data_IF_900276298228
#
_entry.id   IF_900276298228
#
_cell.length_a   1.000
_cell.length_b   1.000
_cell.length_c   1.000
_cell.angle_alpha   90.00
_cell.angle_beta   90.00
_cell.angle_gamma   90.00
#
_symmetry.space_group_name_H-M   'P 1'
#
loop_
_entity.id
_entity.type
_entity.pdbx_description
1 polymer ?
#
# COMPACT_ATOMS: atom_id res chain seq x y z
N UNK A 1 34.51 -110.31 93.68
CA UNK A 1 33.79 -110.32 92.35
C UNK A 1 32.68 -109.31 93.09
N UNK A 2 32.54 -108.65 93.86
CA UNK A 2 31.80 -107.57 94.46
C UNK A 2 32.40 -106.04 94.60
N UNK A 3 33.11 -106.36 94.45
CA UNK A 3 34.32 -104.91 94.69
C UNK A 3 34.55 -104.43 93.19
N UNK A 4 34.29 -105.23 92.34
CA UNK A 4 34.62 -104.55 90.67
C UNK A 4 33.11 -104.21 90.08
N UNK A 5 32.21 -104.74 90.81
CA UNK A 5 30.23 -104.56 90.46
C UNK A 5 30.49 -102.94 90.76
N UNK A 6 30.55 -102.67 92.21
CA UNK A 6 30.47 -101.33 92.74
C UNK A 6 31.39 -100.46 91.96
N UNK A 7 32.34 -100.44 91.56
CA UNK A 7 33.80 -99.62 90.80
C UNK A 7 32.33 -99.33 89.66
N UNK A 8 32.00 -100.22 88.85
CA UNK A 8 31.74 -100.12 87.54
C UNK A 8 30.20 -99.92 87.28
N UNK A 9 29.68 -99.77 88.36
CA UNK A 9 28.12 -99.10 88.81
C UNK A 9 27.88 -97.18 89.27
N UNK A 10 29.40 -97.24 89.71
CA UNK A 10 29.85 -95.32 89.88
C UNK A 10 30.42 -95.13 88.75
N UNK A 11 31.36 -96.04 87.81
CA UNK A 11 31.99 -95.43 86.76
C UNK A 11 31.03 -94.96 85.82
N UNK A 12 29.73 -95.97 85.47
CA UNK A 12 28.34 -95.82 84.65
C UNK A 12 27.79 -94.49 85.22
N UNK A 13 27.40 -94.65 86.35
CA UNK A 13 26.79 -93.57 87.09
C UNK A 13 26.88 -91.97 86.67
N UNK A 14 28.78 -91.87 87.22
CA UNK A 14 29.21 -91.00 86.77
C UNK A 14 29.31 -90.57 85.45
N UNK A 15 29.31 -91.52 84.01
CA UNK A 15 29.11 -91.69 82.94
C UNK A 15 28.17 -90.49 82.21
N UNK A 16 26.84 -91.26 83.18
CA UNK A 16 25.50 -91.01 82.19
C UNK A 16 25.75 -89.65 83.17
N UNK A 17 25.89 -89.06 84.27
CA UNK A 17 25.63 -87.34 84.42
C UNK A 17 26.50 -86.69 83.76
N UNK A 18 27.86 -87.25 83.37
CA UNK A 18 28.07 -86.41 82.25
C UNK A 18 27.78 -86.40 81.10
N UNK A 19 27.41 -87.53 79.89
CA UNK A 19 26.23 -87.13 79.36
C UNK A 19 25.40 -86.78 79.63
N UNK A 20 24.72 -86.63 80.38
CA UNK A 20 23.15 -85.74 80.78
C UNK A 20 23.76 -84.11 80.32
N UNK A 21 24.79 -84.36 81.34
CA UNK A 21 25.28 -82.57 81.21
C UNK A 21 25.37 -81.84 80.18
N UNK A 22 26.25 -82.20 78.65
CA UNK A 22 26.74 -82.32 77.63
C UNK A 22 25.35 -82.30 76.36
N UNK A 23 24.54 -83.23 76.88
CA UNK A 23 23.40 -83.16 76.17
C UNK A 23 22.27 -82.23 76.37
N UNK A 24 22.21 -81.34 77.93
CA UNK A 24 21.73 -80.70 78.22
C UNK A 24 22.40 -78.67 77.85
N UNK A 25 23.85 -79.14 77.96
CA UNK A 25 24.22 -77.72 76.56
C UNK A 25 24.36 -77.67 75.56
N UNK A 26 24.17 -79.23 74.87
CA UNK A 26 24.36 -78.61 73.89
C UNK A 26 22.74 -78.25 73.06
N UNK A 27 21.76 -78.93 73.87
CA UNK A 27 20.48 -78.13 73.35
C UNK A 27 19.80 -76.71 73.60
N UNK A 28 20.83 -76.00 74.95
CA UNK A 28 20.76 -74.65 75.42
C UNK A 28 21.66 -74.01 74.05
N UNK A 29 22.64 -74.28 73.32
CA UNK A 29 22.85 -73.65 72.35
C UNK A 29 22.57 -74.36 71.08
N UNK A 30 21.48 -75.14 70.75
CA UNK A 30 20.67 -75.44 69.54
C UNK A 30 20.10 -74.55 69.78
N UNK A 31 18.87 -74.19 70.53
CA UNK A 31 17.92 -73.42 71.02
C UNK A 31 17.97 -72.02 70.50
N UNK A 32 19.66 -71.41 71.26
CA UNK A 32 19.89 -70.11 70.87
C UNK A 32 20.31 -69.85 69.71
N UNK A 33 20.87 -70.82 68.68
CA UNK A 33 21.14 -70.78 67.39
C UNK A 33 19.66 -70.79 66.82
N UNK A 34 19.02 -71.44 67.24
CA UNK A 34 17.53 -71.47 66.26
C UNK A 34 16.89 -70.05 66.61
N UNK A 35 17.07 -68.93 68.02
CA UNK A 35 16.50 -68.29 67.74
C UNK A 35 17.08 -67.11 67.41
N UNK A 36 18.45 -67.29 66.94
CA UNK A 36 19.70 -66.18 66.13
C UNK A 36 19.03 -66.25 64.82
N UNK A 37 18.75 -67.36 64.24
CA UNK A 37 18.70 -67.67 62.92
C UNK A 37 17.36 -66.99 62.81
N UNK A 38 15.92 -67.45 63.63
CA UNK A 38 14.53 -67.09 63.26
C UNK A 38 14.97 -65.04 63.53
N UNK A 39 15.95 -64.73 64.28
CA UNK A 39 16.32 -63.18 63.89
C UNK A 39 16.54 -62.56 62.44
N UNK A 40 17.61 -63.35 62.56
CA UNK A 40 18.48 -63.14 61.10
C UNK A 40 17.54 -63.06 60.02
N UNK A 41 16.28 -64.02 59.72
CA UNK A 41 15.50 -64.60 58.65
C UNK A 41 14.29 -63.02 59.07
N UNK A 42 13.89 -62.74 60.02
CA UNK A 42 13.31 -61.65 60.11
C UNK A 42 14.05 -60.48 59.59
N UNK A 43 15.27 -60.20 59.90
CA UNK A 43 15.72 -58.73 59.48
C UNK A 43 15.74 -59.11 57.90
N UNK A 44 16.32 -60.29 57.06
CA UNK A 44 16.64 -60.12 55.69
C UNK A 44 15.12 -60.16 54.99
N UNK A 45 13.83 -60.56 55.87
CA UNK A 45 12.54 -60.27 54.92
C UNK A 45 12.37 -58.80 55.27
N UNK A 46 12.79 -58.19 56.13
CA UNK A 46 12.87 -56.21 56.47
C UNK A 46 13.49 -56.11 55.32
N UNK A 47 14.64 -56.20 55.20
CA UNK A 47 15.66 -55.76 53.96
C UNK A 47 15.28 -55.96 52.53
N UNK A 48 14.61 -57.64 52.75
CA UNK A 48 14.08 -57.82 51.29
C UNK A 48 12.97 -57.11 51.05
N UNK A 49 12.16 -56.46 51.45
CA UNK A 49 11.10 -55.36 51.86
C UNK A 49 11.70 -53.96 51.13
N UNK A 50 12.44 -53.41 52.12
CA UNK A 50 12.99 -52.29 51.95
C UNK A 50 13.59 -52.29 50.78
N UNK A 51 14.22 -53.12 50.11
CA UNK A 51 15.27 -53.43 48.58
C UNK A 51 13.49 -52.69 47.69
N UNK A 52 12.72 -53.63 48.04
CA UNK A 52 11.81 -53.91 46.78
C UNK A 52 11.26 -52.57 46.93
N UNK A 53 10.82 -51.69 47.91
CA UNK A 53 10.32 -50.50 47.81
C UNK A 53 11.34 -49.50 47.35
N UNK A 54 12.56 -49.29 47.51
CA UNK A 54 13.74 -48.32 46.80
C UNK A 54 13.75 -48.99 45.31
N UNK A 55 13.43 -49.56 44.52
CA UNK A 55 13.46 -50.25 43.60
C UNK A 55 12.26 -49.83 43.04
N UNK A 56 10.94 -49.87 43.62
CA UNK A 56 9.74 -49.36 42.79
C UNK A 56 9.84 -47.72 43.14
N UNK A 57 10.67 -47.03 44.02
CA UNK A 57 10.87 -45.92 44.28
C UNK A 57 12.00 -44.85 42.83
N UNK A 58 13.10 -45.68 42.45
CA UNK A 58 13.64 -45.39 41.60
C UNK A 58 12.98 -45.51 40.21
N UNK A 59 12.53 -46.86 40.25
CA UNK A 59 12.00 -46.55 38.45
C UNK A 59 10.93 -45.69 38.38
N UNK A 60 10.45 -45.24 39.56
CA UNK A 60 9.51 -44.26 39.70
C UNK A 60 10.06 -42.91 39.19
N UNK A 61 11.25 -42.47 39.89
CA UNK A 61 11.95 -41.33 40.10
C UNK A 61 12.77 -41.35 37.75
N UNK A 62 12.98 -42.39 37.66
CA UNK A 62 13.25 -42.52 36.34
C UNK A 62 12.45 -41.95 35.61
N UNK A 63 11.41 -43.15 35.53
CA UNK A 63 10.48 -42.41 34.64
C UNK A 63 9.63 -40.97 34.66
N UNK A 64 9.68 -40.20 35.77
CA UNK A 64 10.06 -39.07 35.79
C UNK A 64 10.59 -37.74 34.83
N UNK A 65 11.73 -38.43 35.25
CA UNK A 65 13.08 -37.88 34.69
C UNK A 65 13.09 -38.22 33.11
N UNK A 66 12.80 -39.77 32.72
CA UNK A 66 12.29 -39.54 31.49
C UNK A 66 11.22 -38.38 30.69
N UNK A 67 10.10 -38.20 31.38
CA UNK A 67 9.06 -37.19 31.10
C UNK A 67 9.86 -35.77 31.19
N UNK A 68 9.99 -35.54 32.03
CA UNK A 68 10.71 -34.17 32.02
C UNK A 68 11.87 -34.05 30.96
N UNK A 69 12.39 -34.91 30.53
CA UNK A 69 13.31 -34.67 29.72
C UNK A 69 12.76 -34.36 28.37
N UNK A 70 11.60 -35.07 28.16
CA UNK A 70 11.08 -35.20 26.87
C UNK A 70 10.26 -33.85 27.32
N UNK A 71 9.58 -33.02 27.77
CA UNK A 71 8.92 -32.05 28.31
C UNK A 71 10.53 -30.66 27.45
N UNK A 72 11.58 -30.93 28.07
CA UNK A 72 12.24 -29.87 27.97
C UNK A 72 12.95 -30.41 26.38
N UNK A 73 13.09 -30.98 26.00
CA UNK A 73 13.56 -31.59 24.37
C UNK A 73 12.10 -30.65 23.46
N UNK A 74 10.69 -30.48 23.63
CA UNK A 74 9.86 -30.06 23.23
C UNK A 74 9.41 -28.57 23.67
N UNK A 75 9.96 -28.04 24.78
CA UNK A 75 10.13 -27.01 24.83
C UNK A 75 10.92 -25.96 24.05
N UNK A 76 12.62 -26.69 23.83
CA UNK A 76 13.68 -26.13 23.44
C UNK A 76 13.18 -26.16 21.70
N UNK A 77 12.03 -26.84 20.91
CA UNK A 77 11.77 -27.11 19.92
C UNK A 77 10.94 -25.69 19.66
N UNK A 78 10.18 -25.21 20.63
CA UNK A 78 9.69 -24.31 20.60
C UNK A 78 10.36 -22.89 20.60
N UNK A 79 11.50 -22.90 21.15
CA UNK A 79 12.02 -21.85 21.23
C UNK A 79 12.47 -21.62 20.07
N UNK A 80 13.56 -22.73 19.42
CA UNK A 80 14.19 -22.65 18.16
C UNK A 80 13.18 -21.83 17.20
N UNK A 81 11.82 -22.55 16.62
CA UNK A 81 10.70 -22.37 15.90
C UNK A 81 10.34 -20.55 16.48
N UNK A 82 10.51 -20.12 17.90
CA UNK A 82 10.01 -18.80 17.99
C UNK A 82 11.50 -17.84 17.64
N UNK A 83 12.57 -18.44 17.59
CA UNK A 83 13.71 -17.34 17.18
C UNK A 83 13.45 -17.09 15.72
N UNK A 84 13.68 -18.47 14.79
CA UNK A 84 12.96 -18.27 13.76
C UNK A 84 12.48 -17.39 12.96
N UNK A 85 11.07 -17.37 13.41
CA UNK A 85 10.36 -16.48 13.13
C UNK A 85 10.50 -15.37 13.48
N UNK A 86 10.79 -14.55 14.72
CA UNK A 86 11.44 -13.60 14.90
C UNK A 86 12.33 -13.05 14.21
N UNK A 87 13.45 -13.93 13.24
CA UNK A 87 14.63 -13.64 12.34
C UNK A 87 13.32 -13.33 11.06
N UNK A 88 12.97 -13.66 10.65
CA UNK A 88 11.95 -13.62 9.39
C UNK A 88 11.17 -12.42 9.66
N UNK A 89 10.84 -12.04 10.67
CA UNK A 89 9.72 -10.58 11.21
C UNK A 89 10.72 -9.34 10.90
N UNK A 90 12.30 -10.02 11.66
CA UNK A 90 13.06 -8.55 11.54
C UNK A 90 14.00 -8.44 9.86
N UNK A 91 13.73 -10.02 9.11
CA UNK A 91 14.39 -9.29 7.87
C UNK A 91 12.78 -8.98 6.90
N UNK A 92 11.82 -9.75 7.47
CA UNK A 92 10.96 -8.55 6.48
C UNK A 92 10.92 -7.19 7.20
N UNK A 93 11.14 -6.86 8.07
CA UNK A 93 10.78 -5.39 8.58
C UNK A 93 12.04 -4.88 8.00
N UNK A 94 12.72 -5.06 7.88
CA UNK A 94 14.63 -4.77 7.03
C UNK A 94 13.85 -4.59 5.85
N UNK A 95 13.26 -5.45 5.33
CA UNK A 95 12.77 -5.48 3.86
C UNK A 95 11.74 -4.22 3.95
N UNK A 96 10.94 -4.08 4.24
CA UNK A 96 10.31 -3.04 4.56
C UNK A 96 10.47 -1.79 4.48
N UNK A 97 11.57 -1.68 5.64
CA UNK A 97 11.59 -0.17 5.63
C UNK A 97 12.73 0.10 4.22
N UNK A 98 13.93 -0.65 3.89
CA UNK A 98 14.67 -0.51 2.79
C UNK A 98 13.73 -0.49 1.45
N UNK A 99 12.17 -0.85 1.57
CA UNK A 99 11.21 -0.58 0.49
C UNK A 99 10.92 0.76 1.01
N UNK A 100 10.75 0.74 1.68
CA UNK A 100 10.01 2.25 2.81
C UNK A 100 10.95 3.57 2.47
N UNK A 101 12.27 3.44 2.90
CA UNK A 101 13.49 4.53 2.31
C UNK A 101 14.35 3.69 1.55
N UNK A 102 14.05 4.66 0.56
CA UNK A 102 15.08 5.32 0.04
C UNK A 102 14.88 5.95 -1.41
N UNK A 103 14.56 4.66 -2.71
CA UNK A 103 15.11 5.39 -3.71
C UNK A 103 13.69 5.47 -4.72
N UNK A 104 12.15 4.39 -4.32
CA UNK A 104 11.06 4.75 -4.90
C UNK A 104 10.53 6.07 -5.04
N UNK A 105 10.33 6.26 -3.59
CA UNK A 105 9.81 7.79 -3.70
C UNK A 105 10.13 8.88 -4.01
N UNK A 106 11.27 8.71 -3.70
CA UNK A 106 12.38 10.12 -3.55
C UNK A 106 12.92 10.70 -5.34
N UNK A 107 13.01 9.51 -5.54
CA UNK A 107 13.00 9.81 -7.31
C UNK A 107 11.52 9.97 -7.79
N UNK A 108 10.73 9.23 -7.60
CA UNK A 108 9.12 9.68 -8.14
C UNK A 108 8.98 10.83 -7.81
N UNK A 109 9.03 11.36 -6.64
CA UNK A 109 8.50 12.94 -5.93
C UNK A 109 9.31 13.86 -6.32
N UNK A 110 10.81 13.63 -6.32
CA UNK A 110 11.45 14.75 -7.79
C UNK A 110 10.77 14.90 -8.77
N UNK A 111 10.86 13.74 -9.91
CA UNK A 111 10.22 13.22 -10.96
C UNK A 111 8.44 13.72 -11.36
N UNK A 112 8.01 13.23 -9.97
CA UNK A 112 6.73 14.45 -10.00
C UNK A 112 6.81 15.61 -10.44
N UNK A 113 7.49 16.32 -9.68
CA UNK A 113 7.82 17.89 -9.15
C UNK A 113 8.14 18.15 -10.54
N UNK A 114 9.21 18.07 -10.71
CA UNK A 114 9.31 18.74 -12.02
C UNK A 114 8.35 18.37 -13.34
N UNK A 115 7.77 17.40 -13.66
CA UNK A 115 6.33 17.22 -14.31
C UNK A 115 5.35 18.52 -14.02
N UNK A 116 5.01 18.77 -12.21
CA UNK A 116 4.16 19.73 -12.02
C UNK A 116 4.68 20.91 -12.76
N UNK A 117 6.28 21.38 -12.65
CA UNK A 117 6.61 22.92 -12.80
C UNK A 117 6.50 22.86 -14.03
N UNK A 118 6.99 21.75 -14.90
CA UNK A 118 6.61 22.09 -16.18
C UNK A 118 5.57 22.54 -16.70
N UNK A 119 4.60 21.86 -15.97
CA UNK A 119 2.88 21.47 -16.24
C UNK A 119 2.35 22.85 -16.48
N UNK A 120 3.06 23.51 -15.15
CA UNK A 120 2.62 25.00 -14.89
C UNK A 120 3.58 26.34 -15.82
N UNK A 121 4.14 26.12 -16.31
CA UNK A 121 4.54 26.61 -16.93
C UNK A 121 3.98 26.92 -18.55
N UNK A 122 3.72 25.65 -18.83
CA UNK A 122 2.58 25.63 -20.14
C UNK A 122 1.31 25.77 -20.04
N UNK A 123 0.90 25.76 -18.51
CA UNK A 123 -0.46 26.51 -18.70
C UNK A 123 -0.11 28.70 -18.53
N UNK A 124 0.97 28.85 -17.95
CA UNK A 124 1.11 30.17 -17.65
C UNK A 124 1.54 30.92 -18.90
N UNK A 125 2.20 29.71 -19.91
CA UNK A 125 2.35 30.41 -21.40
C UNK A 125 1.28 30.52 -22.53
N UNK A 126 0.00 29.40 -22.17
CA UNK A 126 -0.82 29.10 -22.89
C UNK A 126 -2.13 30.39 -22.55
N UNK A 127 -2.16 30.74 -20.93
CA UNK A 127 -2.63 31.95 -20.26
C UNK A 127 -2.56 33.33 -21.41
N UNK A 128 -0.90 33.50 -21.54
CA UNK A 128 -0.41 34.75 -22.02
C UNK A 128 -1.15 34.72 -23.37
N UNK A 129 -0.56 33.48 -24.81
CA UNK A 129 -1.48 33.43 -25.43
C UNK A 129 -2.76 33.95 -25.26
N UNK A 130 -3.54 33.55 -25.00
CA UNK A 130 -5.38 33.38 -24.63
C UNK A 130 -5.01 34.86 -24.47
N UNK A 131 -4.29 35.68 -23.23
CA UNK A 131 -4.55 37.22 -23.58
C UNK A 131 -4.24 38.18 -24.69
N UNK A 132 -3.01 37.43 -25.33
CA UNK A 132 -2.76 38.50 -26.44
C UNK A 132 -4.01 38.01 -27.51
N UNK A 133 -4.46 36.68 -28.09
CA UNK A 133 -5.16 36.45 -28.66
C UNK A 133 -6.70 37.51 -28.71
N UNK A 134 -7.44 37.86 -27.15
CA UNK A 134 -7.86 38.57 -26.74
C UNK A 134 -7.82 40.01 -26.87
N UNK A 135 -6.80 40.62 -27.00
CA UNK A 135 -6.18 41.64 -27.17
C UNK A 135 -6.32 41.79 -28.33
N UNK A 136 -5.85 40.98 -29.42
CA UNK A 136 -6.08 40.95 -31.15
C UNK A 136 -7.54 41.06 -31.44
N UNK A 137 -8.70 40.21 -30.71
CA UNK A 137 -10.29 40.16 -31.13
C UNK A 137 -10.56 41.67 -30.68
N UNK A 138 -10.11 42.32 -29.78
CA UNK A 138 -10.37 43.61 -28.74
C UNK A 138 -10.21 44.68 -30.23
N UNK A 139 -8.86 44.50 -30.68
CA UNK A 139 -8.52 45.41 -31.95
C UNK A 139 -9.78 45.12 -33.13
N UNK A 140 -9.74 43.88 -33.30
CA UNK A 140 -11.09 43.57 -34.52
C UNK A 140 -12.41 43.94 -34.08
N UNK A 141 -12.45 44.76 -33.17
CA UNK A 141 -14.22 44.82 -33.19
C UNK A 141 -14.61 46.78 -32.84
N UNK A 142 -13.52 47.16 -33.27
CA UNK A 142 -13.58 48.59 -33.43
C UNK A 142 -14.11 49.30 -34.58
N UNK A 143 -14.22 48.68 -35.61
CA UNK A 143 -14.50 49.16 -36.87
C UNK A 143 -16.05 49.43 -37.47
N UNK A 144 -16.44 50.78 -37.31
CA UNK A 144 -17.88 51.26 -37.54
C UNK A 144 -18.25 50.92 -38.99
N UNK A 145 -19.28 50.04 -39.04
CA UNK A 145 -20.01 50.14 -40.86
C UNK A 145 -20.90 50.68 -40.75
N UNK A 146 -21.26 51.10 -42.08
CA UNK A 146 -22.48 51.84 -42.29
C UNK A 146 -22.70 51.11 -43.55
N UNK A 147 -23.68 50.78 -43.70
CA UNK A 147 -24.67 50.15 -44.98
C UNK A 147 -25.25 51.11 -45.61
N UNK A 148 -25.09 51.38 -47.23
CA UNK A 148 -26.24 51.93 -48.03
C UNK A 148 -26.61 51.60 -49.18
N UNK A 149 -28.26 52.02 -49.04
CA UNK A 149 -28.79 51.62 -50.71
C UNK A 149 -28.30 52.58 -52.10
N UNK A 150 -27.30 51.69 -52.94
CA UNK A 150 -27.03 52.82 -54.27
C UNK A 150 -28.21 52.28 -55.47
N UNK A 151 -29.26 51.50 -55.34
CA UNK A 151 -30.73 51.07 -55.83
C UNK A 151 -31.45 51.68 -56.17
N UNK A 152 -31.90 52.41 -54.48
CA UNK A 152 -32.94 53.20 -53.92
C UNK A 152 -33.75 52.11 -53.31
N UNK A 153 -33.48 51.06 -53.03
CA UNK A 153 -34.76 50.04 -52.29
C UNK A 153 -34.04 49.72 -50.77
N UNK A 154 -34.73 50.17 -50.06
CA UNK A 154 -34.19 49.78 -48.32
C UNK A 154 -33.73 48.53 -48.30
N UNK A 155 -34.29 47.33 -48.50
CA UNK A 155 -34.23 46.37 -48.31
C UNK A 155 -33.08 45.91 -48.62
N UNK A 156 -32.93 46.56 -49.96
CA UNK A 156 -31.51 45.82 -50.43
C UNK A 156 -30.05 46.04 -49.63
N UNK A 157 -30.42 47.13 -48.87
CA UNK A 157 -29.43 47.73 -47.41
C UNK A 157 -29.55 46.81 -46.43
N UNK A 158 -30.50 46.32 -46.21
CA UNK A 158 -30.51 45.49 -44.90
C UNK A 158 -30.33 44.08 -45.00
N UNK A 159 -30.81 43.36 -46.26
CA UNK A 159 -30.02 42.85 -46.68
C UNK A 159 -28.85 42.67 -46.54
N UNK A 160 -27.85 43.49 -47.20
CA UNK A 160 -26.61 43.76 -47.34
C UNK A 160 -25.79 44.26 -45.92
N UNK A 161 -26.43 44.46 -44.89
CA UNK A 161 -26.47 44.57 -43.30
C UNK A 161 -26.39 43.15 -42.91
N UNK A 162 -27.11 42.51 -43.07
CA UNK A 162 -27.32 41.28 -42.46
C UNK A 162 -26.29 40.35 -42.70
N UNK A 163 -25.38 40.28 -43.62
CA UNK A 163 -25.02 39.53 -44.22
C UNK A 163 -23.53 40.00 -43.72
N UNK A 164 -23.08 41.53 -43.65
CA UNK A 164 -22.06 41.65 -43.03
C UNK A 164 -21.76 41.49 -41.45
N UNK A 165 -23.58 41.32 -40.86
CA UNK A 165 -23.47 41.38 -39.48
C UNK A 165 -22.93 39.93 -38.98
N UNK A 166 -23.46 38.53 -40.26
CA UNK A 166 -23.45 37.07 -40.43
C UNK A 166 -22.12 36.83 -40.18
N UNK A 167 -20.88 38.10 -40.95
CA UNK A 167 -19.53 37.83 -41.07
C UNK A 167 -18.69 38.48 -40.09
N UNK A 168 -19.40 38.32 -38.67
CA UNK A 168 -19.29 38.94 -37.44
C UNK A 168 -18.54 40.47 -37.28
N UNK A 169 -18.52 41.49 -38.47
CA UNK A 169 -18.94 42.56 -38.31
C UNK A 169 -19.82 43.25 -37.83
N UNK A 170 -19.65 44.16 -37.01
CA UNK A 170 -21.03 45.24 -36.32
C UNK A 170 -21.57 46.59 -37.80
N UNK A 171 -22.65 45.92 -37.86
CA UNK A 171 -23.03 47.12 -38.86
C UNK A 171 -23.95 48.01 -37.89
N UNK A 172 -23.58 49.31 -37.42
CA UNK A 172 -23.92 50.97 -37.00
C UNK A 172 -25.08 51.28 -37.64
N UNK A 173 -25.09 51.19 -38.89
CA UNK A 173 -25.83 52.17 -39.43
C UNK A 173 -26.68 51.89 -41.04
N UNK A 174 -27.61 51.95 -41.29
CA UNK A 174 -28.19 51.56 -42.61
C UNK A 174 -28.76 52.72 -42.96
N UNK A 175 -28.54 53.33 -44.36
CA UNK A 175 -28.89 54.20 -44.58
C UNK A 175 -28.99 54.66 -46.41
N UNK A 176 -29.19 55.38 -46.93
CA UNK A 176 -29.64 55.62 -48.67
C UNK A 176 -28.91 56.24 -48.89
N UNK A 177 -28.02 55.72 -50.34
CA UNK A 177 -26.59 56.59 -50.33
C UNK A 177 -27.19 57.97 -51.05
N UNK A 178 -26.28 58.83 -51.40
CA UNK A 178 -26.54 60.24 -52.10
C UNK A 178 -26.99 60.70 -53.32
N UNK A 179 -26.42 59.36 -54.36
CA UNK A 179 -26.97 59.19 -55.20
C UNK A 179 -27.27 57.22 -55.48
N UNK A 180 -28.25 57.26 -56.49
CA UNK A 180 -29.03 55.66 -56.55
C UNK A 180 -28.50 55.54 -57.75
N UNK A 181 -27.26 55.58 -58.03
CA UNK A 181 -26.53 54.67 -59.60
C UNK A 181 -25.50 54.07 -59.60
N UNK A 182 -25.04 53.18 -58.10
CA UNK A 182 -24.17 52.11 -58.19
C UNK A 182 -25.01 50.82 -58.92
N UNK A 183 -24.42 50.29 -60.08
CA UNK A 183 -24.61 49.08 -60.89
C UNK A 183 -23.89 48.37 -60.17
N UNK A 184 -23.23 48.29 -58.96
CA UNK A 184 -22.48 46.68 -58.35
C UNK A 184 -22.24 47.43 -57.09
N UNK A 185 -22.08 46.20 -56.18
CA UNK A 185 -21.63 46.49 -54.29
C UNK A 185 -20.37 47.18 -54.37
N UNK A 186 -20.30 48.23 -53.65
CA UNK A 186 -19.30 49.26 -53.16
C UNK A 186 -19.05 49.10 -52.10
N UNK A 187 -17.83 48.75 -51.39
CA UNK A 187 -16.99 48.69 -49.80
C UNK A 187 -16.19 50.26 -50.11
N UNK A 188 -16.63 50.95 -49.13
CA UNK A 188 -15.66 51.95 -48.71
C UNK A 188 -15.09 51.83 -48.07
N UNK A 189 -13.21 52.57 -47.77
CA UNK A 189 -13.23 52.35 -46.38
C UNK A 189 -11.65 53.70 -46.32
N UNK A 190 -11.98 54.10 -44.75
CA UNK A 190 -10.91 54.63 -43.92
C UNK A 190 -9.65 53.88 -44.26
N UNK A 191 -8.62 54.78 -43.95
CA UNK A 191 -6.96 54.31 -44.56
C UNK A 191 -6.73 52.55 -43.39
N UNK A 192 -7.04 53.18 -42.10
CA UNK A 192 -7.02 52.25 -40.75
C UNK A 192 -7.77 50.88 -40.82
N UNK A 193 -8.75 51.15 -42.27
CA UNK A 193 -9.68 49.61 -41.63
C UNK A 193 -9.86 48.86 -43.13
N UNK A 194 -8.72 49.51 -43.87
CA UNK A 194 -8.75 48.56 -45.40
C UNK A 194 -8.65 46.80 -45.56
N UNK A 195 -8.09 46.89 -44.36
CA UNK A 195 -7.92 44.99 -44.20
C UNK A 195 -9.55 44.44 -44.11
N UNK A 196 -9.72 45.13 -43.51
CA UNK A 196 -11.37 45.03 -42.70
C UNK A 196 -12.58 44.71 -43.92
N UNK A 197 -12.02 46.13 -44.74
CA UNK A 197 -13.24 46.01 -46.04
C UNK A 197 -12.86 45.34 -47.52
N UNK A 198 -11.77 44.96 -47.54
CA UNK A 198 -11.27 43.73 -48.42
C UNK A 198 -12.00 42.59 -47.56
N UNK A 199 -11.55 41.92 -47.01
CA UNK A 199 -12.60 40.83 -46.40
C UNK A 199 -14.16 41.02 -46.75
N UNK A 200 -14.36 41.85 -46.11
CA UNK A 200 -15.96 42.28 -46.63
C UNK A 200 -16.01 41.85 -47.83
N UNK A 201 -15.10 42.69 -48.44
CA UNK A 201 -15.81 42.49 -50.45
C UNK A 201 -15.46 41.69 -50.93
N UNK A 202 -14.74 40.56 -50.30
CA UNK A 202 -14.57 39.01 -50.86
C UNK A 202 -15.31 38.58 -50.86
N UNK A 203 -15.55 38.12 -49.46
CA UNK A 203 -17.05 37.22 -48.75
C UNK A 203 -18.60 38.05 -49.68
N UNK A 204 -19.00 39.20 -50.15
CA UNK A 204 -19.48 39.69 -50.85
C UNK A 204 -19.92 39.10 -52.04
N UNK A 205 -18.61 38.77 -53.02
CA UNK A 205 -18.68 37.64 -54.07
C UNK A 205 -19.20 38.71 -55.29
N UNK A 206 -18.55 38.01 -56.32
CA UNK A 206 -19.21 38.50 -57.92
C UNK A 206 -19.11 39.69 -58.41
N UNK A 207 -19.70 41.10 -58.28
CA UNK A 207 -19.90 42.49 -58.14
C UNK A 207 -19.96 43.25 -57.41
N UNK A 208 -18.67 42.94 -56.09
CA UNK A 208 -18.43 44.17 -55.06
C UNK A 208 -16.91 44.51 -55.54
N UNK A 209 -16.87 46.13 -54.79
CA UNK A 209 -15.60 46.78 -55.85
C UNK A 209 -15.66 47.08 -54.08
N UNK A 210 -14.16 47.48 -53.79
CA UNK A 210 -13.45 48.18 -52.89
C UNK A 210 -12.77 49.45 -53.13
N UNK A 211 -12.89 50.20 -52.21
CA UNK A 211 -12.47 51.75 -52.63
C UNK A 211 -12.03 52.63 -51.51
N UNK A 212 -11.08 53.08 -51.71
CA UNK A 212 -10.68 54.13 -50.52
C UNK A 212 -11.61 55.65 -50.09
N UNK A 213 -12.19 55.55 -49.10
CA UNK A 213 -12.77 57.30 -48.96
C UNK A 213 -12.04 58.22 -49.47
N UNK A 214 -12.63 59.06 -50.29
CA UNK A 214 -12.08 60.14 -50.71
C UNK A 214 -12.63 61.13 -49.88
N UNK A 215 -13.66 61.07 -49.48
CA UNK A 215 -13.74 62.39 -48.14
C UNK A 215 -14.34 62.04 -46.53
N UNK A 216 -14.38 62.74 -46.25
CA UNK A 216 -14.17 62.44 -44.30
C UNK A 216 -15.19 61.61 -43.79
N UNK A 217 -15.38 60.62 -43.57
CA UNK A 217 -16.22 60.01 -42.98
C UNK A 217 -15.75 59.38 -41.65
N UNK A 218 -16.85 59.57 -40.21
CA UNK A 218 -16.70 59.12 -39.12
C UNK A 218 -16.70 56.93 -39.34
N UNK A 219 -17.36 56.89 -40.23
CA UNK A 219 -17.12 55.31 -40.69
C UNK A 219 -15.88 54.45 -41.15
N UNK A 220 -15.72 53.60 -41.07
CA UNK A 220 -14.16 52.81 -40.78
C UNK A 220 -14.17 52.39 -42.16
N UNK A 221 -15.95 52.02 -42.78
CA UNK A 221 -16.31 51.37 -43.42
C UNK A 221 -17.72 51.59 -43.84
N UNK A 222 -17.67 51.58 -45.72
CA UNK A 222 -19.44 51.85 -45.80
C UNK A 222 -19.59 51.05 -46.89
N UNK A 223 -20.33 50.37 -46.88
CA UNK A 223 -21.07 48.78 -47.82
C UNK A 223 -22.33 49.67 -48.65
N UNK A 224 -21.99 49.70 -49.74
CA UNK A 224 -22.95 50.16 -50.93
C UNK A 224 -23.67 49.33 -51.61
N UNK A 225 -24.97 48.93 -51.22
CA UNK A 225 -25.66 47.91 -51.52
C UNK A 225 -25.95 48.80 -53.55
N UNK A 226 -25.25 48.03 -53.93
CA UNK A 226 -25.91 48.92 -55.63
C UNK A 226 -26.86 47.20 -56.53
N UNK A 227 -27.54 48.04 -57.48
CA UNK A 227 -28.21 47.40 -58.04
C UNK A 227 -27.70 45.84 -58.62
N UNK A 228 -28.10 44.84 -58.47
CA UNK A 228 -27.57 43.44 -59.07
C UNK A 228 -27.74 43.22 -60.58
N UNK A 229 -27.47 43.21 -61.08
CA UNK A 229 -27.82 42.46 -62.87
C UNK A 229 -28.06 41.08 -62.64
#
# INVERSE_FOLDING_TARGET
MIMQKKIFLILFSCFWLVLSGCTQELKKQVSRLETENQFYQTTINERQTQVSKLELEVSRLSLGNDALQTLLDKKQAEINRLEGKDGELKEAARQKESRAGAETTTAETEALKKQVDELKAQRDAIRNEKTALEEQLAKLRAVRIKVLTGDGKLASATQMAEIVTTMGYKVERVDKAPTASFSRHTVFYAPNSRKDAEDITKRLGGNAVARPLSWPSIFNIIVVAGKAS
#
